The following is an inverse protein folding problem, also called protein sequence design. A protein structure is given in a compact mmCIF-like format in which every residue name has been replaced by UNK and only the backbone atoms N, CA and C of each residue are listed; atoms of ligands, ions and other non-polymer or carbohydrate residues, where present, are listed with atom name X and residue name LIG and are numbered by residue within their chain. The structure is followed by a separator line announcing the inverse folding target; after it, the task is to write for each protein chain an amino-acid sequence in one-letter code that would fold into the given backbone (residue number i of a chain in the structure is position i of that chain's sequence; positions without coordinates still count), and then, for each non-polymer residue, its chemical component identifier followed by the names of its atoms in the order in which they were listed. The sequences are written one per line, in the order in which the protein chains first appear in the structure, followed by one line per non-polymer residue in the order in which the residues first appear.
data_IF_601061744648
#
_entry.id   IF_601061744648
#
_cell.length_a   1.000
_cell.length_b   1.000
_cell.length_c   1.000
_cell.angle_alpha   90.00
_cell.angle_beta   90.00
_cell.angle_gamma   90.00
#
_symmetry.space_group_name_H-M   'P 1'
#
loop_
_entity.id
_entity.type
_entity.pdbx_description
1 polymer ?
#
# COMPACT_ATOMS: atom_id res chain seq x y z
N UNK A 1 18.18 -94.67 8.34
CA UNK A 1 17.24 -94.18 9.62
C UNK A 1 18.09 -92.70 10.36
N UNK A 2 18.55 -93.03 10.85
CA UNK A 2 19.42 -91.54 11.83
C UNK A 2 19.30 -90.22 10.86
N UNK A 3 19.79 -90.01 9.84
CA UNK A 3 20.29 -88.83 8.70
C UNK A 3 18.40 -88.67 8.59
N UNK A 4 17.30 -89.24 8.17
CA UNK A 4 16.08 -88.44 8.35
C UNK A 4 15.38 -87.95 9.76
N UNK A 5 15.55 -88.32 10.31
CA UNK A 5 15.39 -87.25 12.35
C UNK A 5 16.18 -86.32 12.19
N UNK A 6 17.27 -86.27 12.22
CA UNK A 6 17.90 -84.93 11.72
C UNK A 6 17.50 -83.83 10.49
N UNK A 7 17.04 -84.67 9.46
CA UNK A 7 16.47 -83.60 8.74
C UNK A 7 14.94 -82.99 9.10
N UNK A 8 14.44 -84.07 9.88
CA UNK A 8 12.98 -83.69 9.72
C UNK A 8 13.43 -82.35 11.40
N UNK A 9 14.14 -82.72 12.32
CA UNK A 9 14.44 -81.65 13.53
C UNK A 9 14.73 -80.28 12.43
N UNK A 10 15.54 -80.77 11.81
CA UNK A 10 16.26 -78.91 11.04
C UNK A 10 15.15 -78.30 10.33
N UNK A 11 14.63 -79.40 9.63
CA UNK A 11 12.74 -78.78 8.89
C UNK A 11 11.77 -78.03 10.31
N UNK A 12 11.59 -78.86 10.94
CA UNK A 12 10.99 -78.23 12.12
C UNK A 12 11.11 -76.72 12.47
N UNK A 13 12.66 -77.21 12.52
CA UNK A 13 13.34 -75.71 13.90
C UNK A 13 13.05 -74.46 12.64
N UNK A 14 13.35 -74.72 11.56
CA UNK A 14 13.36 -73.45 10.26
C UNK A 14 11.85 -73.17 10.06
N UNK A 15 10.73 -74.33 9.98
CA UNK A 15 9.72 -73.82 9.83
C UNK A 15 8.96 -73.18 11.16
N UNK A 16 9.12 -73.20 12.59
CA UNK A 16 8.76 -72.69 13.64
C UNK A 16 9.66 -71.00 13.54
N UNK A 17 11.35 -70.97 12.81
CA UNK A 17 11.88 -69.69 12.61
C UNK A 17 10.76 -68.77 11.84
N UNK A 18 10.52 -69.33 10.55
CA UNK A 18 9.97 -68.70 9.37
C UNK A 18 8.62 -68.22 9.71
N UNK A 19 7.67 -69.02 11.04
CA UNK A 19 7.15 -68.85 12.02
C UNK A 19 7.17 -67.10 12.15
N UNK A 20 7.65 -67.49 13.36
CA UNK A 20 8.19 -66.14 13.72
C UNK A 20 8.49 -65.13 13.28
N UNK A 21 9.18 -64.86 12.17
CA UNK A 21 9.22 -64.21 10.92
C UNK A 21 8.19 -63.69 10.37
N UNK A 22 7.44 -64.43 10.01
CA UNK A 22 5.47 -64.41 9.55
C UNK A 22 5.05 -63.37 10.55
N UNK A 23 5.16 -63.98 12.19
CA UNK A 23 4.44 -63.29 13.16
C UNK A 23 5.09 -61.65 13.06
N UNK A 24 6.11 -61.57 13.09
CA UNK A 24 7.07 -60.47 13.27
C UNK A 24 6.84 -59.16 12.29
N UNK A 25 6.86 -60.19 11.08
CA UNK A 25 6.71 -58.83 9.81
C UNK A 25 5.01 -58.65 9.64
N UNK A 26 4.17 -59.20 9.64
CA UNK A 26 2.43 -59.46 10.14
C UNK A 26 2.30 -57.80 11.17
N UNK A 27 3.17 -58.26 12.61
CA UNK A 27 3.06 -57.26 13.31
C UNK A 27 3.10 -55.59 13.37
N UNK A 28 4.55 -55.87 11.92
CA UNK A 28 5.60 -54.55 12.11
C UNK A 28 4.60 -54.13 10.49
N UNK A 29 3.58 -54.88 9.74
CA UNK A 29 3.04 -54.65 8.86
C UNK A 29 1.69 -53.60 9.05
N UNK A 30 0.67 -54.12 10.37
CA UNK A 30 -0.06 -53.54 10.57
C UNK A 30 0.30 -52.03 11.42
N UNK A 31 1.35 -52.02 12.35
CA UNK A 31 2.31 -50.80 13.05
C UNK A 31 2.05 -50.34 11.84
N UNK A 32 2.77 -49.99 10.70
CA UNK A 32 2.84 -49.03 9.73
C UNK A 32 1.95 -48.90 8.95
N UNK A 33 0.90 -49.76 8.96
CA UNK A 33 -0.59 -49.03 8.57
C UNK A 33 -1.33 -48.59 9.33
N UNK A 34 -1.17 -48.86 10.89
CA UNK A 34 -1.60 -47.20 11.50
C UNK A 34 -1.13 -45.67 11.34
N UNK A 35 0.42 -46.04 11.46
CA UNK A 35 0.87 -44.81 10.91
C UNK A 35 0.74 -44.21 9.75
N UNK A 36 0.96 -44.98 8.62
CA UNK A 36 -0.04 -44.39 7.71
C UNK A 36 -1.41 -43.84 8.09
N UNK A 37 -2.30 -44.50 8.30
CA UNK A 37 -3.53 -44.28 8.31
C UNK A 37 -3.77 -42.56 9.19
N UNK A 38 -2.71 -42.74 10.42
CA UNK A 38 -2.93 -41.46 11.06
C UNK A 38 -2.67 -40.11 10.58
N UNK A 39 -0.98 -40.65 9.99
CA UNK A 39 -0.60 -39.34 8.75
C UNK A 39 -1.34 -38.95 7.90
N UNK A 40 -1.79 -39.75 7.42
CA UNK A 40 -2.44 -39.33 6.27
C UNK A 40 -4.08 -38.95 6.72
N UNK A 41 -4.42 -38.65 7.49
CA UNK A 41 -5.42 -38.06 8.19
C UNK A 41 -4.63 -36.25 9.08
N UNK A 42 -4.47 -36.78 9.61
CA UNK A 42 -3.17 -35.64 9.68
C UNK A 42 -2.95 -34.55 8.78
N UNK A 43 -2.43 -35.28 7.14
CA UNK A 43 -2.23 -34.34 5.90
C UNK A 43 -3.94 -33.98 5.47
N UNK A 44 -4.52 -34.85 5.68
CA UNK A 44 -5.77 -33.88 5.08
C UNK A 44 -6.27 -33.06 6.15
N UNK A 45 -6.22 -33.01 7.07
CA UNK A 45 -6.30 -31.62 7.75
C UNK A 45 -5.78 -30.67 7.94
N UNK A 46 -3.76 -30.54 7.83
CA UNK A 46 -3.32 -29.48 7.25
C UNK A 46 -3.69 -29.56 6.08
N UNK A 47 -3.94 -29.88 4.63
CA UNK A 47 -4.57 -29.17 3.72
C UNK A 47 -5.77 -28.47 3.64
N UNK A 48 -6.86 -28.88 4.33
CA UNK A 48 -7.85 -28.29 4.76
C UNK A 48 -7.69 -26.75 5.12
N UNK A 49 -6.63 -26.40 6.66
CA UNK A 49 -5.99 -26.03 6.74
C UNK A 49 -5.76 -24.45 6.12
N UNK A 50 -4.50 -25.25 5.31
CA UNK A 50 -4.45 -24.78 4.35
C UNK A 50 -5.08 -23.93 2.92
N UNK A 51 -6.24 -24.60 2.59
CA UNK A 51 -6.96 -23.84 2.00
C UNK A 51 -7.70 -22.89 2.59
N UNK A 52 -7.93 -22.80 3.62
CA UNK A 52 -8.82 -21.58 4.27
C UNK A 52 -8.07 -20.70 4.75
N UNK A 53 -6.53 -20.93 4.67
CA UNK A 53 -5.31 -19.66 4.72
C UNK A 53 -5.32 -19.11 3.80
N UNK A 54 -5.46 -19.81 2.32
CA UNK A 54 -5.21 -19.12 0.63
C UNK A 54 -6.32 -18.27 0.85
N UNK A 55 -7.54 -18.98 1.16
CA UNK A 55 -8.86 -18.22 1.20
C UNK A 55 -9.10 -16.68 1.80
N UNK A 56 -8.17 -17.00 2.76
CA UNK A 56 -7.98 -15.39 3.71
C UNK A 56 -7.23 -14.67 3.07
N UNK A 57 -5.95 -14.95 2.61
CA UNK A 57 -5.23 -14.57 2.00
C UNK A 57 -5.47 -13.65 0.57
N UNK A 58 -6.24 -14.37 0.21
CA UNK A 58 -6.99 -13.76 -1.42
C UNK A 58 -7.97 -12.95 -0.85
N UNK A 59 -8.96 -12.76 0.06
CA UNK A 59 -9.43 -11.74 0.56
C UNK A 59 -8.81 -10.28 1.20
N UNK A 60 -7.82 -10.87 2.28
CA UNK A 60 -6.96 -9.60 2.25
C UNK A 60 -5.94 -8.82 1.28
N UNK A 61 -5.66 -9.57 0.60
CA UNK A 61 -5.00 -9.07 -0.62
C UNK A 61 -6.06 -7.97 -1.44
N UNK A 62 -7.54 -8.81 -1.78
CA UNK A 62 -8.51 -7.55 -2.33
C UNK A 62 -8.59 -6.37 -1.80
N UNK A 63 -9.06 -6.56 -0.30
CA UNK A 63 -8.99 -5.57 0.75
C UNK A 63 -7.89 -4.27 0.41
N UNK A 64 -6.48 -4.59 0.53
CA UNK A 64 -5.36 -4.22 0.42
C UNK A 64 -5.44 -3.44 -0.65
N UNK A 65 -5.15 -3.79 -1.70
CA UNK A 65 -5.73 -3.38 -3.17
C UNK A 65 -7.14 -2.22 -3.34
N UNK A 66 -7.87 -2.53 -2.94
CA UNK A 66 -9.24 -1.53 -3.02
C UNK A 66 -9.20 -0.12 -2.02
N UNK A 67 -7.85 -0.36 -0.79
CA UNK A 67 -7.71 0.48 0.03
C UNK A 67 -6.40 1.40 -0.49
N UNK A 68 -5.63 0.83 -1.18
CA UNK A 68 -4.58 1.54 -1.93
C UNK A 68 -5.26 2.34 -3.19
N UNK A 69 -5.90 2.10 -3.60
CA UNK A 69 -6.93 2.95 -4.60
C UNK A 69 -7.56 3.96 -4.06
N UNK A 70 -8.24 3.99 -3.01
CA UNK A 70 -8.69 5.36 -2.38
C UNK A 70 -7.86 5.77 -1.84
N UNK A 71 -6.79 5.41 -1.08
CA UNK A 71 -5.56 6.25 -0.79
C UNK A 71 -4.83 7.30 -1.86
N UNK A 72 -4.82 6.48 -2.98
CA UNK A 72 -4.18 6.72 -3.97
C UNK A 72 -4.88 8.09 -4.62
N UNK A 73 -6.37 8.00 -4.38
CA UNK A 73 -7.29 8.79 -5.39
C UNK A 73 -7.25 9.94 -4.39
N UNK A 74 -7.38 9.71 -3.13
CA UNK A 74 -6.98 11.01 -1.93
C UNK A 74 -6.12 11.68 -2.02
N UNK A 75 -5.01 11.19 -2.43
CA UNK A 75 -3.88 11.70 -2.60
C UNK A 75 -3.69 12.72 -3.50
N UNK A 76 -4.40 11.87 -5.04
CA UNK A 76 -4.16 12.74 -6.31
C UNK A 76 -5.17 14.68 -5.90
N UNK A 77 -6.35 14.14 -5.12
CA UNK A 77 -7.18 15.34 -4.98
C UNK A 77 -6.41 15.94 -4.06
N UNK A 78 -5.63 15.78 -2.94
CA UNK A 78 -4.48 16.68 -2.08
C UNK A 78 -3.31 17.89 -2.74
N UNK A 79 -3.20 16.72 -3.31
CA UNK A 79 -2.00 17.72 -4.88
C UNK A 79 -2.22 18.61 -5.49
N UNK A 80 -3.84 18.67 -6.36
CA UNK A 80 -4.34 19.35 -7.04
C UNK A 80 -5.14 20.52 -6.03
N UNK A 81 -5.44 20.16 -4.51
CA UNK A 81 -5.77 21.19 -3.87
C UNK A 81 -4.72 22.29 -3.32
N UNK A 82 -3.59 21.70 -2.95
CA UNK A 82 -2.24 21.92 -2.12
C UNK A 82 -2.26 23.24 -3.92
N UNK A 83 -2.07 22.65 -5.59
CA UNK A 83 -1.52 23.48 -6.33
C UNK A 83 -2.87 24.82 -6.83
N UNK A 84 -4.28 24.60 -6.70
CA UNK A 84 -5.11 24.91 -6.78
C UNK A 84 -4.94 26.76 -5.67
N UNK A 85 -4.37 26.57 -4.24
CA UNK A 85 -4.58 26.84 -3.25
C UNK A 85 -2.75 27.43 -3.52
N UNK A 86 -1.77 27.50 -4.44
CA UNK A 86 -0.29 28.46 -4.59
C UNK A 86 -1.05 29.21 -5.55
N UNK A 87 -1.40 28.44 -6.45
CA UNK A 87 -2.04 29.28 -8.06
C UNK A 87 -3.18 30.48 -7.54
N UNK A 88 -4.13 30.22 -6.45
CA UNK A 88 -4.61 31.66 -5.63
C UNK A 88 -4.02 32.62 -5.15
N UNK A 89 -2.92 32.23 -4.10
CA UNK A 89 -1.83 33.04 -3.73
C UNK A 89 -0.99 33.68 -4.78
N UNK A 90 -0.95 32.91 -5.98
CA UNK A 90 -0.05 33.83 -7.04
C UNK A 90 -0.83 34.98 -7.57
N UNK A 91 -2.13 34.87 -7.87
CA UNK A 91 -3.41 35.72 -8.29
C UNK A 91 -3.35 36.87 -6.98
N UNK A 92 -3.62 36.45 -5.68
CA UNK A 92 -3.59 37.37 -5.01
C UNK A 92 -2.40 38.88 -4.39
N UNK A 93 -3.47 39.72 -4.40
CA UNK A 93 -2.89 41.04 -4.29
C UNK A 93 -1.53 40.70 -2.94
N UNK A 94 -0.14 40.89 -3.25
CA UNK A 94 0.34 40.99 -2.09
C UNK A 94 0.34 41.73 -1.02
N UNK A 95 -0.30 43.23 -1.43
CA UNK A 95 -0.48 44.39 -0.08
C UNK A 95 -1.23 44.02 1.21
N UNK A 96 -2.38 43.37 0.25
CA UNK A 96 -3.55 43.15 1.21
C UNK A 96 -3.59 41.50 1.16
N UNK A 97 -3.03 40.53 0.34
CA UNK A 97 -3.05 38.98 0.79
C UNK A 97 -5.00 38.68 0.80
N UNK A 98 -5.94 39.91 0.08
CA UNK A 98 -7.41 39.30 -0.06
C UNK A 98 -7.53 39.62 -1.22
N UNK A 99 -7.43 40.89 -1.50
CA UNK A 99 -8.22 41.48 -2.96
C UNK A 99 -6.86 40.46 -4.16
N UNK A 100 -7.98 40.16 -5.10
CA UNK A 100 -6.88 39.34 -6.46
C UNK A 100 -6.41 40.94 -7.26
N UNK A 101 -5.28 40.56 -7.42
CA UNK A 101 -4.45 41.24 -8.17
C UNK A 101 -5.13 41.66 -10.07
N UNK A 102 -5.23 42.80 -9.68
CA UNK A 102 -6.21 43.59 -10.85
C UNK A 102 -5.57 45.07 -11.06
N UNK A 103 -4.67 45.42 -10.98
CA UNK A 103 -3.69 46.49 -11.32
C UNK A 103 -2.24 46.41 -11.59
N UNK A 104 -1.65 47.21 -12.11
CA UNK A 104 -0.55 47.30 -12.73
C UNK A 104 0.32 48.68 -12.10
N UNK A 105 1.51 48.96 -11.52
CA UNK A 105 2.30 49.91 -11.85
C UNK A 105 3.06 49.99 -13.37
N UNK A 106 2.83 50.76 -13.68
CA UNK A 106 3.95 51.08 -15.22
C UNK A 106 5.02 51.66 -15.31
N UNK A 107 5.35 51.89 -14.28
CA UNK A 107 6.54 52.25 -13.86
C UNK A 107 7.66 50.81 -13.58
N UNK A 108 7.51 50.47 -12.74
CA UNK A 108 7.69 48.97 -11.76
C UNK A 108 7.28 47.27 -12.61
N UNK A 109 5.92 47.29 -13.25
CA UNK A 109 5.45 46.31 -13.31
C UNK A 109 5.21 45.52 -12.52
N UNK A 110 4.98 46.20 -11.34
CA UNK A 110 4.40 45.05 -10.11
C UNK A 110 3.06 45.18 -9.62
N UNK A 111 2.48 44.05 -10.13
CA UNK A 111 0.79 43.76 -9.82
C UNK A 111 0.56 43.81 -8.32
N UNK A 112 -0.90 44.02 -8.37
CA UNK A 112 -1.82 44.66 -6.79
C UNK A 112 -3.02 44.67 -7.51
N UNK A 113 -4.12 45.34 -6.45
CA UNK A 113 -5.25 45.07 -6.57
C UNK A 113 -5.30 46.38 -6.47
N UNK A 114 -6.44 46.96 -7.26
CA UNK A 114 -6.58 48.31 -7.60
C UNK A 114 -6.96 49.51 -6.29
N UNK A 115 -7.88 48.58 -5.31
CA UNK A 115 -7.71 48.86 -3.84
C UNK A 115 -6.65 49.53 -3.04
N UNK A 116 -5.66 48.89 -2.82
CA UNK A 116 -4.34 49.21 -2.61
C UNK A 116 -3.88 50.15 -3.35
N UNK A 117 -3.55 49.81 -4.56
CA UNK A 117 -2.94 50.99 -5.12
C UNK A 117 -3.61 52.63 -5.21
N UNK A 118 -5.18 52.88 -5.25
CA UNK A 118 -5.59 53.96 -4.91
C UNK A 118 -6.03 54.59 -3.31
N UNK A 119 -5.58 53.50 -2.42
CA UNK A 119 -5.37 54.40 -1.06
C UNK A 119 -4.15 54.73 -0.84
N UNK A 120 -2.85 54.10 -1.47
CA UNK A 120 -1.67 54.33 -1.51
C UNK A 120 -1.24 55.63 -1.78
N UNK A 121 -2.05 55.97 -3.55
CA UNK A 121 -2.35 57.64 -4.03
C UNK A 121 -2.88 58.28 -3.34
N UNK A 122 -3.96 57.71 -2.73
CA UNK A 122 -4.86 59.30 -1.84
C UNK A 122 -4.05 59.46 -0.27
N UNK A 123 -3.83 58.60 0.49
CA UNK A 123 -2.58 58.39 1.77
C UNK A 123 -1.21 59.37 1.36
N UNK A 124 -1.13 59.77 -0.03
CA UNK A 124 0.51 60.13 -0.45
C UNK A 124 1.52 59.45 -0.26
N UNK A 125 1.26 57.97 0.10
CA UNK A 125 2.03 57.17 0.04
C UNK A 125 2.60 56.26 -0.94
N UNK A 126 2.55 56.92 -1.89
CA UNK A 126 2.90 56.57 -3.26
C UNK A 126 4.34 56.46 -4.28
N UNK A 127 4.71 55.17 -3.26
CA UNK A 127 5.89 54.40 -3.35
C UNK A 127 5.50 52.70 -3.82
N UNK A 128 5.89 52.10 -4.12
CA UNK A 128 5.48 50.68 -5.02
C UNK A 128 6.06 49.80 -3.49
N UNK A 129 4.49 48.74 -3.35
CA UNK A 129 4.80 48.20 -2.07
C UNK A 129 5.84 46.96 -2.11
N UNK A 130 6.37 46.71 -3.61
CA UNK A 130 7.24 45.54 -3.55
C UNK A 130 8.94 46.02 -3.98
N UNK A 131 9.30 47.17 -4.34
CA UNK A 131 10.42 47.86 -4.76
C UNK A 131 10.66 49.66 -4.56
N UNK A 132 9.70 50.17 -3.65
CA UNK A 132 9.81 51.41 -3.80
C UNK A 132 9.75 52.42 -4.95
N UNK A 133 9.78 52.00 -5.46
CA UNK A 133 9.84 53.00 -7.04
C UNK A 133 8.45 54.01 -6.71
N UNK A 134 8.74 54.87 -7.06
CA UNK A 134 7.58 56.50 -6.94
C UNK A 134 7.12 56.29 -8.28
N UNK A 135 5.60 56.25 -7.68
CA UNK A 135 4.10 56.56 -9.24
C UNK A 135 3.37 57.37 -8.88
N UNK A 136 2.92 58.33 -9.72
CA UNK A 136 2.11 59.07 -9.89
C UNK A 136 0.41 58.65 -10.34
N UNK A 137 -0.60 60.26 -10.65
CA UNK A 137 -1.86 59.61 -11.08
C UNK A 137 -1.82 58.83 -12.32
N UNK A 138 -1.21 58.86 -13.10
CA UNK A 138 -0.30 58.01 -14.48
C UNK A 138 -0.54 56.91 -14.29
N UNK A 139 0.44 56.42 -13.45
CA UNK A 139 1.38 55.51 -13.20
C UNK A 139 0.91 54.46 -12.79
N UNK A 140 -0.38 54.18 -12.77
CA UNK A 140 -1.63 52.56 -12.24
C UNK A 140 -2.58 52.84 -13.17
N UNK A 141 -3.10 51.49 -13.73
CA UNK A 141 -3.87 51.09 -14.61
C UNK A 141 -4.88 49.75 -13.65
N UNK A 142 -6.03 49.72 -14.29
CA UNK A 142 -6.77 48.06 -14.54
C UNK A 142 -6.36 47.37 -15.13
N UNK A 143 -6.24 46.17 -14.99
CA UNK A 143 -6.01 44.88 -15.81
C UNK A 143 -6.79 43.54 -15.10
N UNK A 144 -6.89 43.08 -16.56
CA UNK A 144 -7.90 41.97 -16.08
C UNK A 144 -7.52 40.61 -16.20
N UNK A 145 -7.19 39.74 -15.28
CA UNK A 145 -6.33 37.89 -15.36
C UNK A 145 -7.75 37.83 -16.09
N UNK A 146 -7.13 36.66 -16.68
CA UNK A 146 -8.30 35.51 -17.07
C UNK A 146 -8.03 34.02 -16.92
#
# INVERSE_FOLDING_TARGET
MEMHKRKAVESSQTAADLKLHLDKYQAQLKEAQVAVAEKTASLEQEVFKYKRMQEEVAKLNRKLERSKKIEMAGAADEVLLEEVKEYKEHLTCPSCKVNKKDAVLTKCFHVFCLECLRTRYETRQRKCPKCNAGFGANDFHRLYLS
#
